data_IF_713932368965
#
_entry.id   IF_713932368965
#
_cell.length_a   1.000
_cell.length_b   1.000
_cell.length_c   1.000
_cell.angle_alpha   90.00
_cell.angle_beta   90.00
_cell.angle_gamma   90.00
#
_symmetry.space_group_name_H-M   'P 1'
#
loop_
_entity.id
_entity.type
_entity.pdbx_description
1 polymer ?
#
# COMPACT_ATOMS: atom_id res chain seq x y z
N UNK A 1 10.39 1.82 -21.82
CA UNK A 1 10.74 2.03 -20.53
C UNK A 1 9.24 0.93 -20.01
N UNK A 2 9.35 -0.26 -19.40
CA UNK A 2 8.18 -1.34 -19.45
C UNK A 2 7.34 -1.09 -17.89
N UNK A 3 6.22 -0.74 -17.80
CA UNK A 3 5.30 -0.68 -17.55
C UNK A 3 4.76 -2.21 -16.45
N UNK A 4 5.61 -2.88 -15.61
CA UNK A 4 5.45 -4.48 -15.37
C UNK A 4 5.41 -3.70 -13.85
N UNK A 5 5.59 -2.82 -12.89
CA UNK A 5 5.44 -2.61 -11.99
C UNK A 5 4.59 -1.82 -11.27
N UNK A 6 3.47 -1.22 -11.83
CA UNK A 6 1.96 -0.48 -11.55
C UNK A 6 0.96 -1.64 -10.52
N UNK A 7 1.00 -2.48 -11.50
CA UNK A 7 0.08 -3.58 -11.05
C UNK A 7 0.19 -4.63 -9.65
N UNK A 8 1.75 -4.38 -9.06
CA UNK A 8 2.11 -4.86 -7.39
C UNK A 8 1.78 -3.32 -6.78
N UNK A 9 1.88 -2.67 -7.16
CA UNK A 9 1.67 -1.24 -6.37
C UNK A 9 0.32 -0.47 -5.92
N UNK A 10 -0.23 -0.79 -6.82
CA UNK A 10 -1.77 -0.50 -7.02
C UNK A 10 -2.25 -2.23 -6.04
N UNK A 11 -2.39 -3.11 -6.57
CA UNK A 11 -2.32 -4.30 -5.21
C UNK A 11 -2.06 -3.93 -3.71
N UNK A 12 -0.95 -3.94 -3.70
CA UNK A 12 -0.25 -3.12 -2.20
C UNK A 12 -1.28 -2.64 -1.90
N UNK A 13 -1.72 -1.22 -2.46
CA UNK A 13 -1.95 0.12 -1.84
C UNK A 13 -3.12 -0.36 -1.58
N UNK A 14 -4.30 -1.11 -2.23
CA UNK A 14 -5.35 -1.79 -1.90
C UNK A 14 -5.90 -2.77 -1.52
N UNK A 15 -4.90 -3.32 -1.04
CA UNK A 15 -4.70 -4.35 0.41
C UNK A 15 -4.52 -3.76 1.86
N UNK A 16 -3.64 -2.66 2.02
CA UNK A 16 -3.76 -1.70 2.65
C UNK A 16 -4.93 -1.05 2.92
N UNK A 17 -5.46 -0.43 1.69
CA UNK A 17 -6.94 0.55 2.15
C UNK A 17 -8.25 -1.21 2.62
N UNK A 18 -8.36 -2.25 2.17
CA UNK A 18 -9.43 -2.97 2.65
C UNK A 18 -9.24 -3.57 4.21
N UNK A 19 -7.69 -3.76 4.44
CA UNK A 19 -7.86 -4.56 5.60
C UNK A 19 -6.75 -3.33 6.72
N UNK A 20 -6.57 -2.30 6.51
CA UNK A 20 -6.16 -1.26 7.53
C UNK A 20 -7.19 -1.59 8.35
N UNK A 21 -7.18 -1.43 9.94
CA UNK A 21 -7.72 -0.93 10.69
C UNK A 21 -7.82 0.17 11.34
N UNK A 22 -7.95 1.01 12.66
CA UNK A 22 -8.30 1.98 13.45
C UNK A 22 -6.58 2.26 13.88
N UNK A 23 -5.83 1.47 13.86
CA UNK A 23 -4.26 1.37 14.29
C UNK A 23 -3.27 1.12 12.53
N UNK A 24 -4.35 0.89 11.30
CA UNK A 24 -3.10 0.51 10.43
C UNK A 24 -3.20 -1.17 10.33
N UNK A 25 -2.45 -1.42 9.35
CA UNK A 25 -1.80 -2.81 9.06
C UNK A 25 -0.50 -2.66 9.23
N UNK A 26 0.25 -4.18 9.87
CA UNK A 26 1.79 -4.56 9.98
C UNK A 26 1.68 -4.76 8.93
N UNK A 27 3.21 -4.91 9.08
CA UNK A 27 4.33 -4.86 8.07
C UNK A 27 4.37 -6.40 7.67
N UNK A 28 4.07 -7.30 8.55
CA UNK A 28 3.61 -9.11 8.44
C UNK A 28 2.68 -9.42 7.99
N UNK A 29 1.58 -8.71 8.40
CA UNK A 29 0.05 -8.73 7.71
C UNK A 29 0.25 -8.40 6.16
N UNK A 30 0.39 -7.42 5.98
CA UNK A 30 1.05 -7.56 4.49
C UNK A 30 1.43 -8.38 3.80
N UNK A 31 2.70 -9.35 4.03
CA UNK A 31 3.03 -10.04 3.98
C UNK A 31 2.20 -11.78 3.35
N UNK A 32 1.72 -12.08 4.55
CA UNK A 32 1.07 -12.56 4.77
C UNK A 32 -0.16 -12.60 3.42
N UNK A 33 -0.88 -11.68 3.48
CA UNK A 33 -1.67 -11.35 2.32
C UNK A 33 -1.03 -10.82 0.67
N UNK A 34 0.17 -10.35 0.46
CA UNK A 34 0.41 -9.97 -0.82
C UNK A 34 1.01 -11.29 -1.41
N UNK A 35 1.74 -12.24 -0.75
CA UNK A 35 2.46 -13.43 -0.99
C UNK A 35 4.18 -12.89 -1.46
N UNK A 36 4.43 -11.92 -1.41
CA UNK A 36 5.40 -11.03 -2.15
C UNK A 36 6.50 -11.21 -1.25
N UNK A 37 8.18 -11.38 -1.37
CA UNK A 37 9.19 -11.25 -0.87
C UNK A 37 8.84 -9.92 0.22
N UNK A 38 9.65 -10.34 1.43
CA UNK A 38 9.98 -9.04 2.19
C UNK A 38 10.54 -7.52 1.30
N UNK A 39 11.15 -8.18 0.77
CA UNK A 39 12.52 -6.84 -0.10
C UNK A 39 11.68 -6.98 -1.11
N UNK A 40 10.77 -6.81 -1.93
CA UNK A 40 9.58 -6.19 -2.93
C UNK A 40 8.78 -5.37 -2.58
N UNK A 41 8.22 -6.24 -0.98
CA UNK A 41 7.11 -5.26 -0.26
C UNK A 41 7.56 -4.28 0.46
N UNK A 42 8.63 -3.96 0.71
CA UNK A 42 9.66 -2.36 1.71
C UNK A 42 9.57 -1.94 0.49
N UNK A 43 9.85 -2.14 -0.78
CA UNK A 43 10.61 -1.17 -1.70
C UNK A 43 8.82 -0.65 -2.01
N UNK A 44 7.82 -1.68 -2.52
CA UNK A 44 6.60 -0.81 -3.21
C UNK A 44 6.04 -0.13 -2.17
N UNK A 45 6.08 -0.69 -0.60
CA UNK A 45 5.96 0.34 0.69
C UNK A 45 6.30 2.34 0.37
N UNK A 46 7.89 1.73 0.33
CA UNK A 46 8.45 2.99 0.39
C UNK A 46 8.06 3.74 -0.91
N UNK A 47 7.77 3.32 -2.27
CA UNK A 47 7.17 3.88 -3.44
C UNK A 47 5.68 4.56 -2.95
N UNK A 48 4.80 3.53 -2.57
CA UNK A 48 3.73 4.55 -1.86
C UNK A 48 3.27 5.37 -0.93
N UNK A 49 4.86 5.43 -0.20
CA UNK A 49 4.62 6.25 1.04
C UNK A 49 5.42 7.98 0.49
N UNK A 50 6.64 7.43 -0.38
CA UNK A 50 7.31 9.05 -1.18
C UNK A 50 6.25 9.74 -2.20
N UNK A 51 4.92 9.04 -2.82
CA UNK A 51 4.03 9.34 -3.46
C UNK A 51 2.88 10.06 -2.62
N UNK A 52 2.88 9.41 -1.66
CA UNK A 52 2.06 10.12 -0.21
C UNK A 52 0.83 9.30 -0.60
N UNK A 53 0.71 8.42 -1.29
CA UNK A 53 -0.43 7.26 -0.96
C UNK A 53 -0.69 6.67 0.34
N UNK A 54 0.47 6.53 0.74
CA UNK A 54 0.32 5.36 2.65
C UNK A 54 0.99 6.25 3.40
N UNK A 55 0.60 6.40 4.68
CA UNK A 55 1.54 7.21 5.19
C UNK A 55 1.92 6.20 6.88
N UNK A 56 3.17 6.27 7.43
CA UNK A 56 3.39 5.24 8.60
C UNK A 56 3.09 5.72 9.73
N UNK A 57 1.81 4.96 10.41
CA UNK A 57 1.38 5.82 11.53
C UNK A 57 2.15 5.37 12.67
N UNK A 58 2.75 4.87 13.16
CA UNK A 58 3.77 4.60 14.72
C UNK A 58 5.28 3.71 14.45
N UNK A 59 5.47 3.65 15.36
CA UNK A 59 6.90 3.19 15.63
C UNK A 59 7.12 1.42 15.17
N UNK A 60 5.49 1.06 15.47
CA UNK A 60 5.58 -0.60 15.12
C UNK A 60 5.90 -0.82 13.22
N UNK A 61 5.65 0.25 12.42
CA UNK A 61 5.75 0.09 11.44
C UNK A 61 4.36 -0.35 10.72
N UNK A 62 3.32 0.47 10.94
CA UNK A 62 1.70 0.18 10.77
C UNK A 62 1.32 0.91 9.86
N UNK A 63 1.14 0.79 8.41
CA UNK A 63 0.56 1.61 7.53
C UNK A 63 -0.83 1.93 7.56
N UNK A 64 -1.12 3.39 6.93
CA UNK A 64 -2.51 3.45 6.49
C UNK A 64 -2.76 4.11 4.81
N UNK A 65 -3.76 4.02 4.49
CA UNK A 65 -3.69 4.92 3.14
C UNK A 65 -4.48 6.32 3.61
N UNK A 66 -3.67 7.63 2.79
CA UNK A 66 -3.87 8.80 2.71
C UNK A 66 -5.16 9.28 2.40
N UNK A 67 -5.78 10.43 2.48
CA UNK A 67 -6.77 10.75 1.59
C UNK A 67 -6.17 11.08 0.01
N UNK A 68 -5.16 11.30 -0.14
CA UNK A 68 -4.33 10.67 -1.87
C UNK A 68 -4.70 9.60 -2.20
N UNK A 69 -4.11 8.42 -1.43
CA UNK A 69 -4.28 7.23 -1.66
C UNK A 69 -5.47 6.75 -1.84
N UNK A 70 -6.76 7.41 -1.19
CA UNK A 70 -8.07 7.01 -1.58
C UNK A 70 -8.97 7.47 -2.97
N UNK A 71 -8.09 8.94 -2.95
CA UNK A 71 -8.82 9.66 -4.48
C UNK A 71 -8.35 8.44 -5.29
N UNK A 72 -7.13 8.37 -5.60
CA UNK A 72 -6.54 6.93 -6.82
C UNK A 72 -7.17 5.78 -6.89
N UNK A 73 -7.59 5.36 -5.50
CA UNK A 73 -8.41 3.92 -5.93
C UNK A 73 -9.66 4.55 -5.48
N UNK A 74 -10.65 5.52 -5.75
CA UNK A 74 -11.44 5.72 -5.95
C UNK A 74 -11.53 6.23 -7.84
N UNK A 75 -10.84 6.81 -8.16
CA UNK A 75 -10.84 7.79 -9.14
C UNK A 75 -10.46 6.22 -10.52
N UNK A 76 -10.39 4.86 -10.01
CA UNK A 76 -10.31 3.53 -11.19
C UNK A 76 -11.56 3.08 -10.86
N UNK A 77 -12.64 3.63 -9.87
CA UNK A 77 -13.61 2.42 -9.58
C UNK A 77 -14.67 3.17 -10.97
N UNK A 78 -14.52 3.94 -11.80
CA UNK A 78 -15.77 4.66 -12.90
C UNK A 78 -15.59 4.82 -13.79
N UNK A 79 -14.71 3.78 -14.80
CA UNK A 79 -14.91 3.55 -16.20
C UNK A 79 -15.41 2.34 -16.58
#
# INVERSE_FOLDING_TARGET
MSWIYDKDREKILELIYLNQSYNGITLNHLINLSGLPLNQLKRILRDLERAGFIEQVDWRRRYKVTEEGKFRLNGKNHS
#
